data_IF_144237909546
#
_entry.id   IF_144237909546
#
_cell.length_a   1.000
_cell.length_b   1.000
_cell.length_c   1.000
_cell.angle_alpha   90.00
_cell.angle_beta   90.00
_cell.angle_gamma   90.00
#
_symmetry.space_group_name_H-M   'P 1'
#
loop_
_entity.id
_entity.type
_entity.pdbx_description
1 polymer ?
#
# COMPACT_ATOMS: atom_id res chain seq x y z
N UNK A 1 4.06 1.63 -8.30
CA UNK A 1 3.16 0.73 -8.74
C UNK A 1 3.68 -1.01 -8.99
N UNK A 2 3.10 -1.52 -8.76
CA UNK A 2 3.50 -3.13 -8.85
C UNK A 2 2.89 -3.77 -10.19
N UNK A 3 3.00 -5.22 -10.35
CA UNK A 3 2.40 -6.12 -11.56
C UNK A 3 0.90 -6.20 -11.59
N UNK A 4 -0.07 -6.15 -12.25
CA UNK A 4 -0.78 -6.40 -11.91
C UNK A 4 -1.49 -7.82 -12.70
N UNK A 5 -1.85 -9.12 -12.14
CA UNK A 5 -1.65 -10.41 -12.97
C UNK A 5 -2.71 -11.10 -12.57
N UNK A 6 -3.10 -12.20 -13.24
CA UNK A 6 -3.98 -13.63 -12.78
C UNK A 6 -3.62 -14.19 -11.63
N UNK A 7 -2.72 -14.27 -11.21
CA UNK A 7 -1.76 -15.18 -9.95
C UNK A 7 -0.37 -14.07 -9.01
N UNK A 8 -0.78 -14.47 -7.87
CA UNK A 8 0.67 -14.09 -6.84
C UNK A 8 1.89 -14.65 -7.38
N UNK A 9 1.89 -15.66 -8.10
CA UNK A 9 3.35 -16.68 -8.96
C UNK A 9 3.57 -15.32 -10.05
N UNK A 10 2.69 -15.48 -10.94
CA UNK A 10 2.67 -14.17 -11.82
C UNK A 10 3.27 -12.91 -11.76
N UNK A 11 2.59 -12.47 -10.71
CA UNK A 11 3.15 -11.35 -9.99
C UNK A 11 5.00 -11.08 -9.61
N UNK A 12 5.08 -12.20 -9.07
CA UNK A 12 6.51 -13.04 -8.54
C UNK A 12 7.90 -12.85 -9.59
N UNK A 13 7.29 -13.14 -10.45
CA UNK A 13 7.84 -13.57 -12.27
C UNK A 13 8.12 -12.33 -12.64
N UNK A 14 6.39 -11.46 -13.09
CA UNK A 14 7.51 -9.71 -13.48
C UNK A 14 7.87 -9.00 -12.66
N UNK A 15 7.75 -8.88 -11.34
CA UNK A 15 8.44 -8.33 -10.15
C UNK A 15 9.58 -8.29 -10.63
N UNK A 16 10.32 -9.89 -10.62
CA UNK A 16 11.53 -10.52 -10.53
C UNK A 16 12.16 -9.60 -11.42
N UNK A 17 11.25 -9.21 -12.72
CA UNK A 17 11.57 -9.15 -14.20
C UNK A 17 12.09 -7.71 -14.28
N UNK A 18 11.17 -6.74 -13.45
CA UNK A 18 11.07 -5.49 -13.72
C UNK A 18 11.79 -4.66 -12.54
N UNK A 19 12.40 -4.98 -11.24
CA UNK A 19 13.07 -4.74 -10.47
C UNK A 19 14.78 -4.67 -10.41
N UNK A 20 14.92 -3.91 -9.62
CA UNK A 20 16.66 -3.68 -9.96
C UNK A 20 16.85 -2.19 -10.86
N UNK A 21 18.26 -1.79 -10.78
CA UNK A 21 18.63 -0.67 -11.16
C UNK A 21 19.15 -0.31 -12.76
N UNK A 22 18.71 0.38 -13.59
CA UNK A 22 18.63 0.49 -15.01
C UNK A 22 19.43 1.42 -15.56
N UNK A 23 19.89 1.97 -14.18
CA UNK A 23 20.87 3.40 -14.58
C UNK A 23 20.29 4.71 -14.87
N UNK A 24 18.65 4.87 -14.97
CA UNK A 24 18.04 6.05 -15.33
C UNK A 24 17.53 6.36 -14.14
N UNK A 25 16.79 5.54 -12.96
CA UNK A 25 16.47 6.10 -12.05
C UNK A 25 17.03 5.72 -10.38
N UNK A 26 17.69 6.76 -10.38
CA UNK A 26 18.80 6.74 -9.72
C UNK A 26 18.69 6.70 -7.83
N UNK A 27 17.02 6.42 -7.44
CA UNK A 27 16.48 6.41 -6.38
C UNK A 27 16.21 5.22 -6.17
N UNK A 28 16.37 4.00 -7.29
CA UNK A 28 16.06 2.60 -7.26
C UNK A 28 16.82 1.85 -6.10
N UNK A 29 16.93 1.13 -5.24
CA UNK A 29 17.56 0.20 -4.82
C UNK A 29 17.46 -1.39 -4.97
N UNK A 30 19.20 -1.78 -5.23
CA UNK A 30 19.25 -2.79 -5.27
C UNK A 30 18.94 -4.14 -4.37
N UNK A 31 17.69 -4.42 -4.00
CA UNK A 31 17.43 -5.39 -2.99
C UNK A 31 17.26 -6.75 -3.23
N UNK A 32 17.55 -7.96 -2.84
CA UNK A 32 17.83 -9.20 -3.20
C UNK A 32 15.74 -9.84 -3.14
N UNK A 33 15.43 -10.32 -3.91
CA UNK A 33 14.00 -10.83 -4.00
C UNK A 33 14.36 -12.64 -4.39
N UNK A 34 14.60 -13.23 -2.61
CA UNK A 34 14.58 -14.46 -2.67
C UNK A 34 13.57 -15.44 -2.38
N UNK A 35 12.33 -14.55 -3.45
CA UNK A 35 11.25 -15.56 -3.46
C UNK A 35 11.61 -17.13 -3.59
N UNK A 36 11.17 -17.99 -3.10
CA UNK A 36 11.12 -19.67 -2.75
C UNK A 36 9.80 -20.30 -2.30
N UNK A 37 9.10 -21.12 -3.34
CA UNK A 37 7.73 -21.50 -3.32
C UNK A 37 7.88 -22.90 -2.09
N UNK A 38 9.35 -23.30 -2.27
CA UNK A 38 8.99 -24.15 -0.73
C UNK A 38 9.22 -24.07 0.16
N UNK A 39 9.39 -22.39 0.40
CA UNK A 39 9.22 -21.78 2.20
C UNK A 39 8.37 -22.07 2.76
N UNK A 40 8.64 -23.15 4.42
CA UNK A 40 7.42 -23.08 5.01
C UNK A 40 6.46 -22.12 5.95
N UNK A 41 5.36 -21.90 5.57
CA UNK A 41 4.44 -20.68 6.00
C UNK A 41 4.77 -20.83 7.41
N UNK A 42 4.53 -21.53 8.13
CA UNK A 42 4.69 -21.53 9.39
C UNK A 42 6.23 -20.81 10.29
N UNK A 43 6.55 -20.83 9.60
CA UNK A 43 8.20 -19.72 9.89
C UNK A 43 7.91 -18.32 9.67
N UNK A 44 7.04 -18.17 9.13
CA UNK A 44 6.12 -16.78 9.19
C UNK A 44 5.72 -16.13 10.20
N UNK A 45 6.21 -15.27 10.70
CA UNK A 45 4.74 -14.40 11.52
C UNK A 45 3.79 -13.51 11.12
N UNK A 46 2.64 -13.79 11.21
CA UNK A 46 2.06 -13.25 10.78
C UNK A 46 0.77 -12.74 11.82
N UNK A 47 0.15 -11.43 11.84
CA UNK A 47 -0.49 -10.29 12.12
C UNK A 47 -1.45 -10.10 11.25
N UNK A 48 -2.72 -9.52 11.87
CA UNK A 48 -4.16 -8.77 11.12
C UNK A 48 -4.78 -7.57 11.94
N UNK A 49 -5.09 -7.26 11.13
CA UNK A 49 -5.49 -5.32 11.92
C UNK A 49 -6.76 -5.92 11.94
N UNK A 50 -6.94 -6.61 13.32
CA UNK A 50 -8.32 -6.94 14.09
C UNK A 50 -8.96 -5.96 14.44
N UNK A 51 -9.32 -4.78 14.41
CA UNK A 51 -10.16 -3.79 14.36
C UNK A 51 -10.66 -3.57 12.91
N UNK A 52 -9.80 -3.34 11.78
CA UNK A 52 -10.37 -3.37 10.34
C UNK A 52 -11.68 -4.96 10.08
N UNK A 53 -11.47 -5.98 10.88
CA UNK A 53 -11.82 -6.91 10.11
C UNK A 53 -13.48 -6.39 11.14
N UNK A 54 -13.16 -6.18 12.14
CA UNK A 54 -14.36 -6.14 13.26
C UNK A 54 -15.51 -5.15 12.90
N UNK A 55 -14.79 -4.37 12.19
CA UNK A 55 -15.63 -2.86 11.42
C UNK A 55 -15.74 -3.20 10.12
N UNK A 56 -15.95 -3.85 9.23
CA UNK A 56 -16.02 -4.08 8.07
C UNK A 56 -17.48 -5.33 7.81
N UNK A 57 -18.29 -4.58 7.88
CA UNK A 57 -19.53 -5.39 8.03
C UNK A 57 -20.08 -5.70 6.68
N UNK A 58 -19.28 -4.87 5.15
CA UNK A 58 -20.12 -5.10 4.46
C UNK A 58 -19.30 -6.71 3.68
N UNK A 59 -18.48 -6.87 4.15
CA UNK A 59 -17.21 -7.98 3.36
C UNK A 59 -17.02 -8.91 4.74
N UNK A 60 -17.85 -8.61 5.41
CA UNK A 60 -17.59 -9.69 6.73
C UNK A 60 -17.50 -10.48 6.36
N UNK A 61 -17.70 -11.70 5.39
CA UNK A 61 -18.43 -12.96 5.14
C UNK A 61 -16.85 -13.53 4.21
N UNK A 62 -16.32 -12.47 3.33
CA UNK A 62 -14.87 -12.85 2.65
C UNK A 62 -14.02 -12.77 3.26
N UNK A 63 -13.87 -11.69 4.40
CA UNK A 63 -12.76 -11.43 5.20
C UNK A 63 -12.75 -12.56 6.45
N UNK A 64 -13.55 -13.06 6.94
CA UNK A 64 -13.77 -14.39 7.65
C UNK A 64 -13.20 -15.60 7.53
N UNK A 65 -13.93 -16.11 5.73
CA UNK A 65 -13.72 -16.61 4.76
C UNK A 65 -11.60 -16.78 4.41
N UNK A 66 -11.26 -15.92 4.13
CA UNK A 66 -10.00 -15.61 3.97
C UNK A 66 -9.08 -15.86 5.48
N UNK A 67 -9.49 -15.27 6.48
CA UNK A 67 -8.50 -15.62 7.88
C UNK A 67 -8.56 -17.53 8.05
N UNK A 68 -10.07 -18.08 7.97
CA UNK A 68 -10.12 -19.30 7.96
C UNK A 68 -8.73 -20.30 7.51
N UNK A 69 -8.99 -19.90 6.24
CA UNK A 69 -7.99 -20.21 5.13
C UNK A 69 -6.28 -19.98 5.33
N UNK A 70 -6.47 -18.95 5.83
CA UNK A 70 -5.10 -18.56 6.20
C UNK A 70 -4.70 -19.36 7.68
N UNK A 71 -5.55 -19.76 8.77
CA UNK A 71 -5.60 -20.47 9.58
C UNK A 71 -5.51 -22.22 9.19
N UNK A 72 -5.86 -22.48 7.95
CA UNK A 72 -6.17 -23.87 7.64
C UNK A 72 -4.63 -24.25 7.18
N UNK A 73 -4.00 -23.12 6.38
CA UNK A 73 -2.47 -23.28 6.01
C UNK A 73 -1.57 -23.62 7.58
N UNK A 74 -2.38 -23.35 8.35
CA UNK A 74 -1.30 -23.79 10.03
C UNK A 74 -0.21 -22.50 10.47
N UNK A 75 -1.40 -21.60 9.65
CA UNK A 75 -0.96 -19.74 10.32
C UNK A 75 -1.67 -19.90 11.63
N UNK A 76 -1.18 -18.54 12.88
CA UNK A 76 -2.13 -18.47 13.72
C UNK A 76 -2.35 -16.85 13.60
N UNK A 77 -2.67 -15.93 12.73
CA UNK A 77 -2.52 -14.47 12.94
C UNK A 77 -3.03 -13.96 14.25
N UNK A 78 -1.47 -13.06 14.48
CA UNK A 78 -2.05 -12.31 16.03
C UNK A 78 -2.63 -10.85 15.93
N UNK A 79 -3.48 -10.48 16.38
CA UNK A 79 -3.81 -8.99 16.33
C UNK A 79 -2.95 -7.63 16.43
N UNK A 80 -2.54 -7.24 15.69
CA UNK A 80 -1.48 -5.83 15.49
C UNK A 80 -2.68 -4.49 14.93
N UNK A 81 -2.17 -3.51 15.34
CA UNK A 81 -2.51 -2.61 15.40
C UNK A 81 -1.25 -1.19 15.09
N UNK A 82 -2.30 -1.08 14.06
CA UNK A 82 -1.42 0.39 13.42
C UNK A 82 -1.34 1.91 14.42
N UNK A 83 -0.08 2.63 14.14
CA UNK A 83 -0.24 3.89 14.48
C UNK A 83 -1.59 4.75 14.22
N UNK A 84 -2.52 5.45 14.78
CA UNK A 84 -3.17 6.33 15.04
C UNK A 84 -3.83 7.61 15.80
N UNK A 85 -2.35 8.11 15.96
CA UNK A 85 -2.46 9.31 16.35
C UNK A 85 -2.15 10.34 15.86
N UNK A 86 -1.27 10.11 14.54
CA UNK A 86 -1.02 10.87 13.94
C UNK A 86 -2.13 11.48 12.91
N UNK A 87 -1.67 12.71 12.16
CA UNK A 87 -3.12 13.78 11.11
C UNK A 87 -2.72 13.19 9.94
N UNK A 88 -2.86 11.57 9.39
CA UNK A 88 -2.78 11.57 7.86
C UNK A 88 -3.08 12.46 7.04
N UNK A 89 -4.15 13.22 7.07
CA UNK A 89 -4.79 13.76 6.27
C UNK A 89 -4.41 14.95 5.63
N UNK A 90 -3.17 15.58 6.71
CA UNK A 90 -2.39 16.01 6.88
C UNK A 90 -1.26 16.23 5.89
N UNK A 91 -0.76 14.83 6.02
CA UNK A 91 0.25 13.88 5.15
C UNK A 91 0.15 14.31 3.34
N UNK A 92 -1.52 14.20 3.29
CA UNK A 92 -1.65 13.76 2.17
C UNK A 92 -1.30 15.37 0.84
N UNK A 93 -0.99 16.22 1.59
CA UNK A 93 -0.18 17.57 0.56
C UNK A 93 1.19 17.00 0.33
N UNK A 94 1.67 16.01 0.68
CA UNK A 94 2.77 15.45 0.12
C UNK A 94 2.89 15.06 -1.28
N UNK A 95 1.68 13.93 -1.31
CA UNK A 95 0.99 13.26 -2.88
C UNK A 95 0.78 14.39 -3.51
N UNK A 96 -0.05 15.78 -3.11
CA UNK A 96 -0.57 16.53 -3.86
C UNK A 96 0.51 17.43 -4.50
N UNK A 97 1.56 18.05 -3.95
CA UNK A 97 2.94 18.83 -4.11
C UNK A 97 4.01 18.35 -5.03
N UNK A 98 4.17 16.98 -4.91
CA UNK A 98 5.15 16.01 -5.16
C UNK A 98 4.20 15.58 -7.04
N UNK A 99 3.11 15.23 -6.64
CA UNK A 99 1.80 15.16 -8.06
C UNK A 99 2.58 16.04 -9.05
N UNK A 100 1.95 17.22 -8.50
CA UNK A 100 2.30 18.85 -9.08
C UNK A 100 3.45 19.48 -9.46
N UNK A 101 4.36 19.13 -9.11
CA UNK A 101 5.87 18.78 -9.60
C UNK A 101 6.62 17.96 -10.69
N UNK A 102 5.92 16.64 -10.77
CA UNK A 102 5.70 15.51 -11.49
C UNK A 102 5.53 15.97 -12.75
N UNK A 103 3.58 16.88 -13.11
CA UNK A 103 3.40 17.48 -14.06
C UNK A 103 3.24 18.50 -14.01
N UNK A 104 4.50 19.56 -14.24
CA UNK A 104 4.78 20.85 -13.66
C UNK A 104 4.64 21.23 -15.59
N UNK A 105 5.38 20.68 -16.21
CA UNK A 105 5.70 21.15 -18.03
C UNK A 105 3.88 20.81 -18.36
N UNK A 106 2.94 19.64 -17.77
CA UNK A 106 1.84 19.56 -18.68
C UNK A 106 0.98 21.03 -17.88
N UNK A 107 0.93 21.20 -16.57
CA UNK A 107 0.48 22.54 -16.23
C UNK A 107 1.02 23.58 -17.12
N UNK A 108 2.14 23.79 -17.04
CA UNK A 108 2.66 25.49 -17.42
C UNK A 108 2.10 25.48 -19.15
N UNK A 109 2.31 24.09 -19.49
CA UNK A 109 2.30 24.42 -21.58
C UNK A 109 0.67 24.67 -21.52
N UNK A 110 -0.01 24.29 -20.21
CA UNK A 110 -2.22 23.95 -20.93
C UNK A 110 -2.12 22.66 -21.02
N UNK A 111 -1.48 22.02 -21.22
CA UNK A 111 -1.68 20.60 -21.64
C UNK A 111 -2.54 19.67 -20.88
N UNK A 112 -2.79 19.83 -19.64
CA UNK A 112 -4.01 19.64 -18.84
C UNK A 112 -5.12 19.83 -18.64
N UNK A 113 -5.24 21.10 -19.78
CA UNK A 113 -6.65 21.04 -20.67
C UNK A 113 -7.15 19.87 -21.39
N UNK A 114 -5.93 19.15 -21.79
CA UNK A 114 -6.25 17.87 -22.56
C UNK A 114 -7.33 17.02 -21.66
N UNK A 115 -6.82 16.89 -20.46
CA UNK A 115 -7.02 15.83 -19.53
C UNK A 115 -8.81 15.81 -19.44
N UNK A 116 -9.31 13.92 -19.57
CA UNK A 116 -10.83 13.91 -19.89
C UNK A 116 -11.55 14.69 -18.84
N UNK A 117 -11.05 14.42 -17.34
CA UNK A 117 -11.96 14.41 -16.12
C UNK A 117 -11.19 16.19 -15.71
N UNK A 118 -11.89 17.74 -16.33
CA UNK A 118 -11.75 18.57 -15.77
C UNK A 118 -12.43 19.02 -14.29
N UNK A 119 -13.11 18.10 -13.49
CA UNK A 119 -14.13 18.27 -12.41
C UNK A 119 -12.91 19.08 -11.35
N UNK A 120 -13.48 20.02 -10.28
CA UNK A 120 -13.00 20.39 -9.37
C UNK A 120 -11.98 19.08 -8.64
N UNK A 121 -11.97 18.15 -8.49
CA UNK A 121 -11.25 17.66 -7.26
C UNK A 121 -10.28 16.48 -8.48
N UNK A 122 -10.34 16.55 -9.85
CA UNK A 122 -9.69 16.00 -10.59
C UNK A 122 -8.10 16.62 -10.59
N UNK A 123 -7.52 16.05 -11.01
CA UNK A 123 -5.60 16.16 -11.12
C UNK A 123 -5.16 17.32 -11.80
N UNK A 124 -5.79 17.80 -13.02
CA UNK A 124 -5.51 19.11 -13.46
C UNK A 124 -5.74 20.11 -12.59
N UNK A 125 -6.73 20.28 -11.87
CA UNK A 125 -7.17 21.83 -10.58
C UNK A 125 -6.18 20.88 -9.66
N UNK A 126 -5.97 19.90 -9.24
CA UNK A 126 -5.23 19.49 -8.06
C UNK A 126 -3.73 20.14 -8.55
N UNK A 127 -3.01 19.80 -9.65
CA UNK A 127 -1.93 20.57 -10.08
C UNK A 127 -1.84 21.61 -9.80
N UNK A 128 -3.14 22.64 -10.39
CA UNK A 128 -3.27 24.01 -10.38
C UNK A 128 -3.05 24.65 -9.07
N UNK A 129 -4.01 24.13 -8.05
CA UNK A 129 -4.12 24.20 -6.86
C UNK A 129 -2.54 24.19 -5.93
N UNK A 130 -2.12 23.36 -6.15
CA UNK A 130 -1.08 22.48 -5.24
C UNK A 130 0.25 23.38 -5.28
N UNK A 131 0.31 24.54 -6.27
CA UNK A 131 1.38 25.35 -6.86
C UNK A 131 0.71 26.97 -5.73
N UNK A 132 0.17 26.19 -4.50
CA UNK A 132 -0.31 27.43 -3.45
C UNK A 132 0.22 26.67 -1.87
N UNK A 133 0.44 25.61 -2.00
CA UNK A 133 0.86 24.97 -0.84
C UNK A 133 2.35 25.36 -0.05
N UNK A 134 2.35 26.56 1.10
CA UNK A 134 3.31 27.17 1.46
C UNK A 134 4.69 25.85 1.61
N UNK A 135 5.78 26.17 1.38
CA UNK A 135 7.08 25.48 1.40
C UNK A 135 7.23 25.07 2.76
N UNK A 136 6.88 25.72 3.69
CA UNK A 136 6.14 25.48 5.32
C UNK A 136 5.68 23.74 5.64
N UNK A 137 4.70 24.25 4.74
CA UNK A 137 3.81 23.28 5.23
C UNK A 137 3.60 21.61 4.91
N UNK A 138 4.97 21.58 3.82
CA UNK A 138 4.90 20.68 2.77
C UNK A 138 6.44 19.83 3.57
N UNK A 139 7.06 20.85 4.66
CA UNK A 139 8.13 20.41 5.22
C UNK A 139 8.10 19.74 6.33
N UNK A 140 7.03 20.36 6.92
CA UNK A 140 5.94 19.70 8.24
C UNK A 140 5.37 18.47 8.04
N UNK A 141 4.99 18.13 6.81
CA UNK A 141 4.58 16.60 6.25
C UNK A 141 5.26 15.54 6.36
N UNK A 142 6.52 16.43 5.44
CA UNK A 142 7.74 15.43 5.46
C UNK A 142 8.06 15.03 6.86
N UNK A 143 8.30 15.67 7.73
CA UNK A 143 8.79 15.61 9.36
C UNK A 143 7.56 14.82 9.71
N UNK A 144 6.78 14.94 9.66
CA UNK A 144 5.08 14.11 10.29
C UNK A 144 5.17 12.55 9.57
N UNK A 145 5.84 13.08 8.61
CA UNK A 145 5.86 11.30 8.10
C UNK A 145 7.30 10.89 8.30
N UNK A 146 8.28 11.20 8.57
CA UNK A 146 9.69 10.73 9.28
C UNK A 146 8.78 9.93 10.52
N UNK A 147 8.07 10.59 11.57
CA UNK A 147 7.54 9.90 12.90
C UNK A 147 6.67 8.93 12.13
N UNK A 148 5.99 9.04 11.35
CA UNK A 148 4.78 7.72 11.23
C UNK A 148 5.76 6.47 10.74
N UNK A 149 7.16 6.86 9.75
CA UNK A 149 7.77 5.67 9.67
C UNK A 149 8.55 5.04 10.85
N UNK A 150 8.68 5.62 11.71
CA UNK A 150 9.32 5.06 12.86
C UNK A 150 8.44 4.71 13.73
N UNK A 151 6.54 5.18 13.84
CA UNK A 151 6.23 4.13 15.05
C UNK A 151 5.35 3.26 13.90
N UNK A 152 5.29 2.91 12.24
CA UNK A 152 5.03 2.04 11.81
C UNK A 152 5.82 1.00 11.81
N UNK A 153 7.29 1.30 11.75
CA UNK A 153 7.84 0.47 12.00
C UNK A 153 8.39 -0.33 13.33
N UNK A 154 8.00 0.45 14.39
CA UNK A 154 7.90 -0.07 15.74
C UNK A 154 6.54 -1.40 16.36
N UNK A 155 5.28 -0.91 15.40
CA UNK A 155 4.55 -1.59 15.57
C UNK A 155 4.20 -2.90 14.80
N UNK A 156 5.26 -2.83 13.74
CA UNK A 156 4.92 -3.89 12.59
C UNK A 156 6.33 -4.95 12.68
N UNK A 157 7.40 -4.08 13.19
CA UNK A 157 8.48 -4.61 13.22
C UNK A 157 9.18 -6.52 13.43
N UNK A 158 8.16 -7.19 14.10
CA UNK A 158 7.82 -8.67 14.48
C UNK A 158 7.30 -9.09 13.38
N UNK A 159 6.45 -8.59 12.88
CA UNK A 159 5.69 -9.71 11.81
C UNK A 159 6.22 -9.30 10.25
N UNK A 160 6.49 -10.27 9.27
CA UNK A 160 6.65 -10.72 7.85
C UNK A 160 5.32 -10.28 7.60
N UNK A 161 4.06 -10.29 7.67
CA UNK A 161 3.27 -10.08 6.96
C UNK A 161 1.99 -9.79 7.84
N UNK A 162 1.38 -8.81 7.70
CA UNK A 162 0.10 -8.66 8.34
C UNK A 162 -1.13 -8.25 7.41
N UNK A 163 -1.98 -9.22 8.00
CA UNK A 163 -3.56 -9.17 6.72
C UNK A 163 -4.71 -8.34 7.26
N UNK A 164 -5.15 -7.12 6.35
CA UNK A 164 -6.31 -6.89 6.29
C UNK A 164 -7.45 -6.35 5.06
N UNK A 165 -8.62 -6.03 5.33
CA UNK A 165 -9.37 -5.76 4.31
C UNK A 165 -8.39 -4.62 3.47
N UNK A 166 -9.03 -4.61 2.02
CA UNK A 166 -8.56 -3.89 0.90
C UNK A 166 -8.37 -2.98 1.46
N UNK A 167 -9.51 -2.07 1.22
CA UNK A 167 -10.20 -0.83 1.78
C UNK A 167 -10.41 -0.52 3.08
N UNK A 168 -9.79 -0.91 4.16
CA UNK A 168 -10.32 -0.57 5.54
C UNK A 168 -9.54 0.32 6.27
N UNK A 169 -9.73 1.39 6.57
CA UNK A 169 -9.26 2.40 7.51
C UNK A 169 -8.08 3.27 7.00
N UNK A 170 -7.18 3.73 7.65
CA UNK A 170 -5.86 4.36 6.85
C UNK A 170 -5.12 3.49 6.81
N UNK A 171 -4.55 2.13 6.81
CA UNK A 171 -3.33 1.30 6.38
C UNK A 171 -2.90 1.75 4.82
N UNK A 172 -3.76 2.03 3.83
CA UNK A 172 -3.47 1.96 2.40
C UNK A 172 -2.88 3.52 2.65
N UNK A 173 -3.00 4.78 3.49
CA UNK A 173 -2.83 5.80 3.48
C UNK A 173 -0.98 5.47 3.92
N UNK A 174 -1.04 5.09 5.39
CA UNK A 174 0.34 4.51 6.08
C UNK A 174 1.39 3.95 4.72
N UNK A 175 0.97 3.16 4.45
CA UNK A 175 1.37 1.98 3.80
C UNK A 175 2.06 2.75 2.02
N UNK A 176 1.44 3.71 1.74
CA UNK A 176 1.80 4.76 0.78
C UNK A 176 2.79 5.69 0.89
N UNK A 177 2.52 6.31 2.32
CA UNK A 177 3.49 7.08 2.74
C UNK A 177 4.84 6.24 3.16
N UNK A 178 5.00 5.38 4.22
CA UNK A 178 5.82 4.65 4.40
C UNK A 178 6.40 3.45 3.85
N UNK A 179 6.18 3.74 2.54
CA UNK A 179 6.49 2.49 1.47
C UNK A 179 6.24 1.22 1.17
N UNK A 180 5.91 0.73 2.31
CA UNK A 180 5.86 -0.90 2.64
C UNK A 180 5.16 -1.35 1.36
N UNK A 181 5.51 -2.33 0.94
CA UNK A 181 4.60 -3.47 -0.09
C UNK A 181 3.52 -3.76 0.25
N UNK A 182 2.46 -3.92 -0.64
CA UNK A 182 1.12 -4.17 -0.55
C UNK A 182 0.92 -5.68 -1.59
N UNK A 183 0.55 -7.09 -1.10
CA UNK A 183 -0.04 -7.70 -2.07
C UNK A 183 -1.57 -7.73 -1.80
N UNK A 184 -2.43 -7.36 -2.82
CA UNK A 184 -3.55 -7.92 -2.87
C UNK A 184 -4.46 -8.71 -3.86
N UNK A 185 -5.13 -9.62 -3.24
CA UNK A 185 -5.69 -11.14 -3.61
C UNK A 185 -6.86 -10.74 -3.90
N UNK A 186 -7.86 -11.44 -4.64
CA UNK A 186 -9.43 -11.46 -4.72
C UNK A 186 -9.80 -12.58 -3.47
N UNK A 187 -10.89 -11.89 -3.00
CA UNK A 187 -11.25 -13.36 -1.45
C UNK A 187 -12.74 -13.32 -1.71
N UNK A 188 -13.41 -13.15 -2.67
CA UNK A 188 -14.50 -13.87 -3.21
C UNK A 188 -15.59 -11.98 -4.11
N UNK A 189 -17.13 -11.96 -3.92
CA UNK A 189 -18.03 -11.30 -3.96
C UNK A 189 -18.82 -10.50 -3.30
N UNK A 190 -19.05 -9.36 -3.23
CA UNK A 190 -20.25 -9.15 -2.52
C UNK A 190 -21.73 -9.17 -2.66
N UNK A 191 -22.43 -8.89 -2.11
CA UNK A 191 -24.14 -9.04 -2.23
C UNK A 191 -24.83 -8.94 -4.03
N UNK A 192 -24.01 -7.78 -4.38
CA UNK A 192 -24.16 -7.24 -5.46
C UNK A 192 -23.04 -7.57 -6.88
N UNK A 193 -22.66 -8.81 -6.07
CA UNK A 193 -21.53 -9.85 -7.21
C UNK A 193 -20.65 -8.72 -7.68
N UNK A 194 -20.00 -7.75 -6.98
CA UNK A 194 -18.96 -6.81 -7.12
C UNK A 194 -17.59 -8.03 -6.50
N UNK A 195 -16.33 -7.99 -7.02
CA UNK A 195 -15.22 -8.62 -6.60
C UNK A 195 -14.54 -7.69 -5.41
N UNK A 196 -14.87 -8.32 -4.83
CA UNK A 196 -13.75 -8.14 -2.98
C UNK A 196 -12.44 -8.38 -2.89
N UNK A 197 -11.85 -8.33 -2.06
CA UNK A 197 -10.04 -8.46 -2.27
C UNK A 197 -9.84 -8.41 -0.85
N UNK A 198 -8.91 -9.05 -0.52
CA UNK A 198 -7.93 -9.58 0.79
C UNK A 198 -6.78 -8.47 0.69
N UNK A 199 -5.81 -7.99 1.37
CA UNK A 199 -4.85 -6.87 1.81
C UNK A 199 -3.52 -7.87 2.23
N UNK A 200 -2.47 -7.89 1.97
CA UNK A 200 -1.28 -8.19 2.76
C UNK A 200 -0.56 -7.33 2.51
N UNK A 201 0.25 -6.83 4.12
CA UNK A 201 1.18 -5.69 3.96
C UNK A 201 2.60 -6.44 4.91
N UNK A 202 3.72 -6.02 4.16
CA UNK A 202 4.63 -6.75 4.39
C UNK A 202 5.86 -5.85 4.64
N UNK A 203 7.11 -6.07 5.33
CA UNK A 203 8.52 -5.38 5.65
C UNK A 203 8.80 -4.92 4.25
N UNK A 204 9.62 -3.58 4.36
CA UNK A 204 10.17 -3.23 3.00
C UNK A 204 11.03 -4.31 2.66
N UNK A 205 10.81 -4.23 1.06
CA UNK A 205 11.62 -5.30 0.79
C UNK A 205 11.16 -6.47 1.06
N UNK A 206 10.44 -6.77 1.97
CA UNK A 206 9.60 -7.95 2.34
C UNK A 206 8.79 -8.52 0.72
N UNK A 207 8.56 -8.47 0.31
CA UNK A 207 7.96 -8.82 -1.10
C UNK A 207 7.93 -10.53 -1.03
N UNK A 208 9.07 -10.86 -0.75
CA UNK A 208 9.18 -12.87 -0.96
C UNK A 208 8.19 -13.47 -0.17
N UNK A 209 8.40 -12.80 1.24
CA UNK A 209 7.24 -13.46 2.59
C UNK A 209 5.22 -13.00 1.31
N UNK A 210 5.67 -12.02 1.30
CA UNK A 210 4.09 -11.41 0.89
C UNK A 210 3.50 -12.28 -0.34
N UNK A 211 4.22 -13.10 -1.42
CA UNK A 211 4.25 -14.20 -2.70
C UNK A 211 3.80 -15.67 -1.86
N UNK A 212 4.32 -15.48 -0.59
CA UNK A 212 4.72 -16.98 -0.18
C UNK A 212 3.19 -17.30 0.53
N UNK A 213 3.18 -16.43 1.28
CA UNK A 213 1.29 -16.70 1.88
C UNK A 213 0.50 -17.02 1.13
#
# INVERSE_FOLDING_TARGET
>A
IGPICRSALDCAIVFNTIRGEDGLDKTVTNAAFNYNAGSNLKDLKVGYLKNLFDNDTVNQKNNEASLATIRKLGIEPEPVELPNDLPLDAMGIILTAEGAAAFDELTRSNKDDQLVNQLKWAWPNTFRAARFIPAVEYINALRLRDILIEEYYEKTKDYDVIITPSFGGDQLGMTNLTGHPCLVVPNGFDEKNHPTSISFLGKLYGEAALISI
#
